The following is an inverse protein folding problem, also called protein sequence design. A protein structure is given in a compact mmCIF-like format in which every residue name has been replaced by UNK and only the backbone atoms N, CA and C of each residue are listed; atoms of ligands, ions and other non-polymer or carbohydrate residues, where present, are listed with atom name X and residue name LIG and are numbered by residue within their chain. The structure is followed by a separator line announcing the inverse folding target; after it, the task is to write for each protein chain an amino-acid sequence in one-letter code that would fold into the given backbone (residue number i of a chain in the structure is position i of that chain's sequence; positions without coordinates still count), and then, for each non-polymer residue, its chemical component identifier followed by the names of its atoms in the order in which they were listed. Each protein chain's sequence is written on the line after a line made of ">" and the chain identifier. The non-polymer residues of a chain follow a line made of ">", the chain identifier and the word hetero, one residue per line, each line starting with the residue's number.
data_IF_101061546152
#
_entry.id   IF_101061546152
#
_cell.length_a   1.000
_cell.length_b   1.000
_cell.length_c   1.000
_cell.angle_alpha   90.00
_cell.angle_beta   90.00
_cell.angle_gamma   90.00
#
_symmetry.space_group_name_H-M   'P 1'
#
loop_
_entity.id
_entity.type
_entity.pdbx_description
1 polymer ?
#
# COMPACT_ATOMS: atom_id res chain seq x y z
N UNK A 1 3.23 2.34 16.61
CA UNK A 1 2.06 2.79 17.03
C UNK A 1 1.42 2.14 15.77
N UNK A 2 0.12 2.15 15.84
CA UNK A 2 -0.89 0.84 15.26
C UNK A 2 -0.80 1.51 13.97
N UNK A 3 -0.43 2.62 13.55
CA UNK A 3 -0.19 2.27 11.67
C UNK A 3 1.15 2.26 11.14
N UNK A 4 2.27 2.06 12.36
CA UNK A 4 3.39 1.55 11.75
C UNK A 4 3.24 0.10 11.32
N UNK A 5 2.10 -0.48 11.95
CA UNK A 5 2.09 -2.01 12.00
C UNK A 5 1.17 -2.29 10.65
N UNK A 6 0.17 -1.55 10.36
CA UNK A 6 -0.24 -1.34 9.04
C UNK A 6 0.81 -0.88 8.09
N UNK A 7 1.58 0.08 7.99
CA UNK A 7 2.51 0.46 6.98
C UNK A 7 3.45 -1.21 6.78
N UNK A 8 4.22 -1.94 7.47
CA UNK A 8 4.74 -3.06 7.69
C UNK A 8 4.14 -3.97 7.16
N UNK A 9 2.46 -4.42 7.57
CA UNK A 9 1.82 -5.36 6.50
C UNK A 9 1.71 -4.88 5.12
N UNK A 10 1.10 -3.83 4.89
CA UNK A 10 1.55 -3.21 3.23
C UNK A 10 2.79 -3.45 2.57
N UNK A 11 4.11 -3.10 3.37
CA UNK A 11 5.27 -3.16 2.58
C UNK A 11 5.56 -4.95 2.86
N UNK A 12 4.98 -6.17 3.29
CA UNK A 12 5.09 -7.06 3.62
C UNK A 12 4.24 -7.84 2.03
N UNK A 13 2.88 -7.01 2.06
CA UNK A 13 1.50 -7.31 0.74
C UNK A 13 2.28 -7.51 -0.43
N UNK A 14 2.94 -5.86 -0.86
CA UNK A 14 3.58 -5.69 -1.66
C UNK A 14 4.85 -6.48 -2.06
N UNK A 15 5.46 -6.97 -1.13
CA UNK A 15 6.48 -7.86 -1.75
C UNK A 15 6.10 -9.18 -2.10
N UNK A 16 4.65 -10.10 -1.06
CA UNK A 16 4.30 -10.99 -1.56
C UNK A 16 3.74 -10.61 -3.37
N UNK A 17 3.33 -10.02 -3.57
CA UNK A 17 2.76 -9.74 -5.14
C UNK A 17 4.03 -9.54 -5.95
N UNK A 18 5.28 -8.91 -5.17
CA UNK A 18 6.33 -9.02 -6.21
C UNK A 18 6.48 -10.91 -6.32
N UNK A 19 6.72 -11.36 -5.57
CA UNK A 19 6.93 -12.77 -5.32
C UNK A 19 5.89 -13.83 -6.08
N UNK A 20 4.71 -13.13 -6.50
CA UNK A 20 3.82 -13.75 -7.12
C UNK A 20 2.66 -14.73 -6.01
N UNK A 21 3.13 -14.81 -5.05
CA UNK A 21 2.61 -15.45 -3.83
C UNK A 21 0.85 -14.71 -3.39
N UNK A 22 -0.20 -14.98 -4.12
CA UNK A 22 -1.05 -14.50 -3.72
C UNK A 22 -1.84 -15.72 -2.93
N UNK A 23 -1.67 -16.03 -2.44
CA UNK A 23 -2.07 -16.64 -0.95
C UNK A 23 -1.61 -15.56 0.36
N UNK A 24 -0.54 -15.51 0.17
CA UNK A 24 0.02 -14.90 1.25
C UNK A 24 -0.42 -13.25 1.16
N UNK A 25 -0.69 -12.98 -0.13
CA UNK A 25 -1.27 -11.55 -0.60
C UNK A 25 -2.31 -11.29 0.14
N UNK A 26 -3.16 -12.43 -0.18
CA UNK A 26 -4.54 -12.07 0.44
C UNK A 26 -5.03 -12.27 1.96
N UNK A 27 -3.82 -13.48 2.79
CA UNK A 27 -4.04 -13.32 4.22
C UNK A 27 -3.18 -11.96 4.84
N UNK A 28 -2.03 -11.00 3.93
CA UNK A 28 -1.90 -9.89 4.61
C UNK A 28 -2.75 -8.57 4.51
N UNK A 29 -3.38 -8.89 3.31
CA UNK A 29 -4.81 -7.89 2.90
C UNK A 29 -5.45 -7.78 3.85
N UNK A 30 -5.83 -8.95 4.27
CA UNK A 30 -6.94 -9.28 5.37
C UNK A 30 -6.20 -8.52 6.63
N UNK A 31 -5.39 -8.90 6.93
CA UNK A 31 -4.62 -8.54 8.01
C UNK A 31 -4.62 -6.65 8.10
N UNK A 32 -4.35 -6.58 6.96
CA UNK A 32 -4.64 -4.95 6.75
C UNK A 32 -5.55 -4.02 6.86
N UNK A 33 -6.36 -4.81 6.00
CA UNK A 33 -8.21 -4.19 6.49
C UNK A 33 -8.40 -3.88 8.18
N UNK A 34 -8.02 -5.09 8.94
CA UNK A 34 -8.63 -5.09 10.15
C UNK A 34 -8.01 -3.96 10.92
N UNK A 35 -6.40 -3.91 10.32
CA UNK A 35 -5.48 -3.05 11.55
C UNK A 35 -6.07 -1.34 10.85
N UNK A 36 -6.35 -0.95 9.81
CA UNK A 36 -6.92 0.04 9.04
C UNK A 36 -8.57 0.49 9.75
N UNK A 37 -9.44 -0.22 10.07
CA UNK A 37 -10.76 -0.17 10.43
C UNK A 37 -10.47 -0.19 12.24
N UNK A 38 -9.16 -0.64 13.04
CA UNK A 38 -8.98 -0.33 14.42
C UNK A 38 -8.71 1.06 14.26
N UNK A 39 -7.30 1.31 13.34
CA UNK A 39 -6.95 3.02 13.52
C UNK A 39 -8.47 3.82 13.11
N UNK A 40 -8.93 3.83 12.58
CA UNK A 40 -10.56 4.93 12.71
C UNK A 40 -10.91 5.37 13.78
N UNK A 41 -10.96 4.65 14.72
CA UNK A 41 -11.53 4.35 15.99
C UNK A 41 -10.21 5.39 17.21
N UNK A 42 -9.02 5.40 17.10
CA UNK A 42 -8.34 5.23 18.01
C UNK A 42 -7.56 7.02 18.09
N UNK A 43 -7.45 7.59 17.23
CA UNK A 43 -7.12 9.36 17.49
C UNK A 43 -8.19 10.32 18.01
N UNK A 44 -7.85 10.88 19.79
CA UNK A 44 -8.87 12.08 20.22
C UNK A 44 -9.20 13.17 19.00
N UNK A 45 -7.87 13.75 18.17
CA UNK A 45 -7.74 14.75 17.55
C UNK A 45 -8.94 14.94 16.59
N UNK A 46 -10.07 15.65 16.74
CA UNK A 46 -10.97 15.90 15.64
C UNK A 46 -10.72 16.34 14.34
N UNK A 47 -9.32 17.40 13.82
CA UNK A 47 -8.65 17.67 12.21
C UNK A 47 -8.54 16.51 12.31
N UNK A 48 -7.52 15.70 12.41
CA UNK A 48 -6.65 14.18 12.25
C UNK A 48 -7.97 13.30 12.02
N UNK A 49 -8.85 13.24 13.01
CA UNK A 49 -10.07 12.34 12.26
C UNK A 49 -10.83 12.41 11.28
N UNK A 50 -11.24 13.55 10.69
CA UNK A 50 -11.56 14.23 9.63
C UNK A 50 -10.63 14.08 8.55
N UNK A 51 -10.02 13.97 8.10
CA UNK A 51 -8.84 14.04 7.37
C UNK A 51 -8.62 12.27 7.01
N UNK A 52 -8.30 11.96 8.23
CA UNK A 52 -8.29 10.20 8.37
C UNK A 52 -9.36 9.75 7.42
N UNK A 53 -10.77 10.11 8.32
CA UNK A 53 -11.46 9.11 7.80
C UNK A 53 -11.79 8.67 5.83
N UNK A 54 -11.57 9.83 5.20
CA UNK A 54 -12.14 9.15 3.79
C UNK A 54 -11.06 8.56 3.07
N UNK A 55 -9.59 8.68 3.89
CA UNK A 55 -8.48 7.69 3.73
C UNK A 55 -8.76 6.55 3.89
N UNK A 56 -8.83 6.39 5.66
CA UNK A 56 -9.07 4.75 6.08
C UNK A 56 -10.13 4.59 5.79
N UNK A 57 -11.36 4.68 5.06
CA UNK A 57 -12.36 3.99 4.90
C UNK A 57 -11.81 3.38 2.97
N UNK A 58 -11.23 4.45 2.60
CA UNK A 58 -10.55 3.92 0.78
C UNK A 58 -9.58 3.04 1.41
N UNK A 59 -9.01 3.18 1.98
CA UNK A 59 -7.96 2.08 1.94
C UNK A 59 -8.48 0.56 3.05
N UNK A 60 -9.67 0.89 3.72
CA UNK A 60 -10.08 -0.30 4.17
C UNK A 60 -10.99 -0.88 3.05
N UNK A 61 -11.40 -0.40 2.42
CA UNK A 61 -12.02 -0.39 0.87
C UNK A 61 -11.40 -1.47 0.28
N UNK A 62 -10.15 -0.98 -0.88
CA UNK A 62 -8.87 -1.39 -1.23
C UNK A 62 -8.41 -2.97 -0.59
N UNK A 63 -8.23 -2.49 0.74
CA UNK A 63 -7.77 -4.03 1.33
C UNK A 63 -8.69 -5.56 1.10
N UNK A 64 -9.89 -4.96 1.51
CA UNK A 64 -11.05 -5.79 0.83
C UNK A 64 -11.51 -6.04 -0.26
N UNK A 65 -11.08 -5.60 -1.35
CA UNK A 65 -11.66 -5.45 -2.52
C UNK A 65 -10.47 -6.86 -3.04
N UNK A 66 -8.70 -6.54 -2.05
CA UNK A 66 -7.16 -7.43 -2.58
C UNK A 66 -7.65 -9.04 -2.07
N UNK A 67 -8.44 -8.92 -0.81
CA UNK A 67 -8.83 -10.29 -0.16
C UNK A 67 -10.41 -11.00 -1.14
N UNK A 68 -10.70 -10.20 -1.40
CA UNK A 68 -11.87 -10.93 -2.71
C UNK A 68 -11.47 -11.40 -3.95
N UNK A 69 -9.81 -10.46 -4.54
CA UNK A 69 -9.79 -11.02 -5.41
C UNK A 69 -9.52 -12.32 -5.90
N UNK A 70 -9.98 -13.05 -7.48
CA UNK A 70 -9.76 -14.35 -7.98
C UNK A 70 -8.81 -14.10 -8.64
N UNK A 71 -7.47 -15.07 -7.54
CA UNK A 71 -6.17 -15.05 -8.40
C UNK A 71 -5.60 -13.80 -8.55
N UNK A 72 -3.88 -13.76 -8.90
CA UNK A 72 -2.92 -12.93 -8.55
C UNK A 72 -2.64 -11.61 -9.69
N UNK A 73 -3.64 -11.39 -10.60
CA UNK A 73 -3.70 -10.67 -11.71
C UNK A 73 -5.12 -10.10 -10.99
N UNK A 74 -5.98 -10.30 -10.66
CA UNK A 74 -6.95 -9.29 -9.98
C UNK A 74 -6.73 -9.08 -8.45
N UNK A 75 -5.80 -9.71 -7.42
CA UNK A 75 -4.92 -8.74 -6.54
C UNK A 75 -4.14 -7.50 -6.84
N UNK A 76 -3.48 -7.91 -8.30
CA UNK A 76 -2.26 -6.69 -8.53
C UNK A 76 -3.32 -5.95 -9.36
N UNK A 77 -4.49 -5.83 -9.74
CA UNK A 77 -5.51 -4.90 -9.90
C UNK A 77 -5.69 -4.20 -8.67
N UNK A 78 -6.35 -4.78 -7.36
CA UNK A 78 -6.82 -4.13 -6.62
C UNK A 78 -5.79 -3.56 -5.42
N UNK A 79 -4.63 -3.92 -5.79
CA UNK A 79 -3.33 -3.29 -4.54
C UNK A 79 -2.86 -1.62 -5.32
N UNK A 80 -3.00 -1.58 -7.23
CA UNK A 80 -3.68 -0.39 -6.85
C UNK A 80 -4.16 1.19 -6.37
N UNK A 81 -5.46 0.83 -5.66
CA UNK A 81 -6.07 2.06 -5.27
C UNK A 81 -5.62 1.79 -3.55
N UNK A 82 -5.08 0.83 -3.17
CA UNK A 82 -4.63 0.67 -2.23
C UNK A 82 -3.45 1.28 -1.38
N UNK A 83 -2.33 1.01 -2.75
CA UNK A 83 -1.39 2.01 -2.74
C UNK A 83 -1.62 2.94 -2.77
N UNK A 84 -2.47 3.92 -3.55
CA UNK A 84 -2.77 5.28 -4.03
C UNK A 84 -3.05 5.98 -2.39
N UNK A 85 -3.87 4.84 -1.71
CA UNK A 85 -4.77 5.34 -0.53
C UNK A 85 -3.44 5.28 0.33
N UNK A 86 -2.81 3.76 0.66
CA UNK A 86 -1.79 4.34 1.85
C UNK A 86 -0.62 5.54 1.41
N UNK A 87 -0.69 6.02 0.48
CA UNK A 87 0.52 7.21 0.36
C UNK A 87 0.27 7.97 0.65
N UNK A 88 -1.15 8.67 0.60
CA UNK A 88 -1.81 9.63 1.15
C UNK A 88 -1.84 9.54 2.65
N UNK A 89 -2.52 8.55 3.71
CA UNK A 89 -1.78 7.97 4.66
C UNK A 89 -1.26 8.66 4.95
N UNK A 90 0.15 7.76 4.36
CA UNK A 90 1.59 8.85 5.40
C UNK A 90 1.93 9.74 5.10
N UNK A 91 1.46 10.22 4.16
CA UNK A 91 1.43 11.96 3.85
C UNK A 91 0.69 12.58 4.86
N UNK A 92 -0.52 11.97 5.28
CA UNK A 92 -1.08 12.65 6.38
C UNK A 92 -0.58 12.32 8.14
N UNK A 93 0.26 11.07 8.46
CA UNK A 93 0.47 10.34 9.66
C UNK A 93 2.26 10.91 9.79
N UNK A 94 2.72 10.79 8.60
CA UNK A 94 4.33 10.21 8.53
C UNK A 94 4.60 8.90 8.50
N UNK A 95 5.77 8.38 7.83
CA UNK A 95 6.25 7.36 7.34
C UNK A 95 6.83 6.43 8.84
N UNK A 96 6.19 6.34 10.22
CA UNK A 96 5.84 5.73 11.35
C UNK A 96 7.24 5.25 11.73
N UNK A 97 8.34 5.49 11.52
CA UNK A 97 9.53 5.48 12.04
C UNK A 97 10.85 4.85 11.02
N UNK A 98 10.34 4.40 9.95
CA UNK A 98 11.61 4.48 8.77
C UNK A 98 11.11 4.90 7.70
N UNK A 99 12.14 5.16 6.32
CA UNK A 99 12.39 5.94 5.22
C UNK A 99 11.41 5.06 4.55
N UNK A 100 10.39 5.46 3.66
CA UNK A 100 9.68 5.14 2.64
C UNK A 100 10.31 6.14 1.38
N UNK A 101 9.70 5.17 0.44
CA UNK A 101 9.54 5.61 -0.96
C UNK A 101 8.48 5.18 -1.68
N UNK A 102 8.16 6.66 -2.22
CA UNK A 102 7.10 6.59 -3.36
C UNK A 102 8.04 6.12 -4.95
N UNK A 103 7.24 4.78 -5.22
CA UNK A 103 8.00 4.22 -6.72
C UNK A 103 6.86 4.40 -8.05
N UNK A 104 6.90 4.45 -8.70
CA UNK A 104 6.39 4.73 -9.70
C UNK A 104 6.76 3.64 -10.84
N UNK A 105 6.08 3.38 -11.46
CA UNK A 105 5.99 2.44 -13.26
C UNK A 105 5.21 3.11 -13.95
N UNK A 106 5.73 3.37 -14.97
CA UNK A 106 4.36 4.60 -15.92
C UNK A 106 4.01 3.72 -16.81
N UNK A 107 4.69 2.44 -17.23
CA UNK A 107 3.84 1.48 -17.99
C UNK A 107 2.79 0.79 -17.31
N UNK A 108 2.16 0.58 -15.86
CA UNK A 108 1.24 -0.15 -15.23
C UNK A 108 0.10 0.63 -15.97
N UNK A 109 -0.99 -0.34 -15.84
CA UNK A 109 -2.43 -0.32 -16.14
C UNK A 109 -2.50 0.64 -17.66
N UNK A 110 -1.72 -0.28 -18.66
CA UNK A 110 -2.04 0.28 -20.35
C UNK A 110 -1.37 1.78 -20.30
N UNK A 111 -0.44 1.85 -19.84
CA UNK A 111 0.36 3.23 -19.82
C UNK A 111 0.09 4.32 -19.00
N UNK A 112 -0.84 4.01 -18.13
CA UNK A 112 -1.73 4.95 -16.94
C UNK A 112 -0.50 5.26 -15.89
N UNK A 113 0.09 4.72 -15.93
CA UNK A 113 1.42 4.55 -14.70
C UNK A 113 0.21 4.05 -13.34
N UNK A 114 1.35 4.03 -12.65
CA UNK A 114 1.37 3.78 -11.42
C UNK A 114 1.97 3.80 -9.68
N UNK A 115 1.73 4.19 -8.86
CA UNK A 115 2.31 4.11 -7.80
C UNK A 115 2.33 3.19 -6.28
N UNK A 116 3.43 2.89 -6.09
CA UNK A 116 3.55 1.82 -4.59
C UNK A 116 4.64 2.58 -3.55
N UNK A 117 4.20 2.58 -2.50
CA UNK A 117 5.47 2.42 -1.09
C UNK A 117 6.40 1.30 -1.25
N UNK A 118 7.63 1.88 -0.78
CA UNK A 118 8.25 0.67 -0.53
C UNK A 118 9.51 0.95 0.89
N UNK A 119 9.89 0.54 1.79
CA UNK A 119 11.23 0.75 2.28
C UNK A 119 12.99 0.44 1.88
N UNK A 120 12.82 0.35 0.60
CA UNK A 120 13.90 0.34 -0.77
C UNK A 120 13.85 1.49 -1.32
N UNK A 121 14.94 1.46 -2.06
CA UNK A 121 15.59 2.63 -3.27
C UNK A 121 15.72 1.55 -4.32
N UNK A 122 15.66 0.27 -4.33
CA UNK A 122 15.79 -0.95 -5.16
C UNK A 122 14.14 -1.15 -5.89
N UNK A 123 14.02 -0.89 -6.98
CA UNK A 123 13.44 -1.03 -7.59
C UNK A 123 12.58 -2.61 -8.12
N UNK A 124 11.08 -3.10 -7.15
CA UNK A 124 10.58 -4.39 -7.65
C UNK A 124 9.05 -4.16 -7.62
N UNK A 125 8.57 -4.27 -9.12
CA UNK A 125 7.07 -3.80 -9.45
C UNK A 125 6.16 -4.60 -8.96
N UNK A 126 5.15 -4.38 -8.06
CA UNK A 126 4.54 -5.53 -7.81
C UNK A 126 2.87 -5.58 -8.87
N UNK A 127 3.09 -4.66 -9.78
CA UNK A 127 1.58 -5.00 -11.10
C UNK A 127 1.89 -6.17 -11.85
N UNK A 128 3.70 -6.31 -12.43
CA UNK A 128 3.63 -7.00 -12.91
C UNK A 128 4.67 -8.23 -13.29
N UNK A 129 5.22 -8.69 -11.59
CA UNK A 129 5.95 -9.99 -11.88
C UNK A 129 7.21 -9.75 -12.19
N UNK A 130 7.70 -11.23 -13.12
CA UNK A 130 8.97 -10.69 -13.17
C UNK A 130 9.05 -10.16 -14.75
N UNK A 131 7.79 -9.97 -15.47
CA UNK A 131 8.24 -9.55 -17.09
C UNK A 131 8.79 -8.40 -16.62
N UNK A 132 8.32 -7.34 -15.68
CA UNK A 132 8.91 -5.94 -15.85
C UNK A 132 9.15 -5.44 -13.92
N UNK A 133 9.74 -6.48 -13.44
CA UNK A 133 10.36 -6.65 -12.21
C UNK A 133 11.13 -4.96 -11.63
N UNK A 134 11.97 -5.01 -12.61
CA UNK A 134 12.35 -3.36 -12.26
C UNK A 134 11.92 -2.00 -12.93
N UNK A 135 10.57 -2.30 -13.84
CA UNK A 135 10.19 -1.11 -14.19
C UNK A 135 9.55 -0.31 -12.84
N UNK A 136 10.43 1.12 -12.72
CA UNK A 136 9.81 2.14 -12.54
C UNK A 136 10.93 3.16 -11.17
N UNK A 137 10.90 3.84 -11.00
CA UNK A 137 11.81 4.96 -10.32
C UNK A 137 11.05 5.64 -8.98
N UNK A 138 12.41 5.75 -8.14
CA UNK A 138 11.81 6.92 -7.18
C UNK A 138 11.63 8.33 -7.01
N UNK A 139 9.85 8.85 -7.07
CA UNK A 139 9.52 10.05 -7.39
C UNK A 139 9.51 10.57 -6.21
N UNK A 140 9.03 10.25 -4.57
CA UNK A 140 9.49 10.57 -3.99
C UNK A 140 9.89 10.38 -2.58
N UNK A 141 10.33 10.75 -1.52
CA UNK A 141 11.33 9.93 -0.18
C UNK A 141 10.01 10.64 1.01
N UNK A 142 9.83 9.97 1.93
CA UNK A 142 9.80 10.14 3.00
C UNK A 142 10.31 10.11 4.33
N UNK A 143 11.48 10.85 4.93
CA UNK A 143 12.70 10.62 5.50
C UNK A 143 11.82 9.79 6.90
N UNK A 144 12.77 9.07 7.97
CA UNK A 144 12.57 8.76 8.58
C UNK A 144 12.98 9.89 9.57
N UNK A 145 11.51 9.86 10.35
CA UNK A 145 11.59 11.02 11.91
C UNK A 145 12.40 10.72 13.00
#
# INVERSE_FOLDING_TARGET
>A
AAFGEAVTTYLALKDALVEANGDSAALLAQSLQEQLTALAGESGDPAFQSAWKPVGENLAAAAAALTAGEGLEAQRTAFYPLSQSLIKAVELVGPAGESLYVQHCPMAFDNTGADWLSNSSKIYNPYFGDMMLHCGEVTKTFAAK
#
